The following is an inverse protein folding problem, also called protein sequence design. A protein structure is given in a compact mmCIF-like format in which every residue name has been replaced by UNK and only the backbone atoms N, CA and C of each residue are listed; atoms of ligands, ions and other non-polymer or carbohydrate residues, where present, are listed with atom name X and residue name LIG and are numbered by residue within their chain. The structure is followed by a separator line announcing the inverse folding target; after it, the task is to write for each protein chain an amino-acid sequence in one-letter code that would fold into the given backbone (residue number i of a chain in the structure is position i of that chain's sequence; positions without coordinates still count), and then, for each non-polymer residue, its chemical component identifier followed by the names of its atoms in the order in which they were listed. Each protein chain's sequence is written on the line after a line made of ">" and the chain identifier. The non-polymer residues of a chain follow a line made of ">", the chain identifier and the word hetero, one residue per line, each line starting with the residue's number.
data_IF_913055431587
#
_entry.id   IF_913055431587
#
_cell.length_a   1.000
_cell.length_b   1.000
_cell.length_c   1.000
_cell.angle_alpha   90.00
_cell.angle_beta   90.00
_cell.angle_gamma   90.00
#
_symmetry.space_group_name_H-M   'P 1'
#
loop_
_entity.id
_entity.type
_entity.pdbx_description
1 polymer ?
#
# COMPACT_ATOMS: atom_id res chain seq x y z
N UNK A 1 -0.72 18.53 -2.63
CA UNK A 1 -1.18 19.17 -4.09
C UNK A 1 0.58 18.52 -4.70
N UNK A 2 1.44 18.42 -4.45
CA UNK A 2 2.89 18.20 -4.86
C UNK A 2 3.29 17.68 -5.48
N UNK A 3 2.59 16.18 -5.67
CA UNK A 3 3.38 15.09 -6.30
C UNK A 3 2.46 14.60 -7.85
N UNK A 4 1.52 15.29 -7.80
CA UNK A 4 0.57 14.55 -8.99
C UNK A 4 1.20 15.41 -10.12
N UNK A 5 1.56 16.28 -10.30
CA UNK A 5 2.03 16.94 -11.12
C UNK A 5 3.67 16.11 -11.88
N UNK A 6 4.25 15.15 -10.84
CA UNK A 6 5.31 14.45 -11.55
C UNK A 6 5.36 13.18 -12.42
N UNK A 7 4.59 13.54 -13.55
CA UNK A 7 4.22 12.31 -14.62
C UNK A 7 4.99 11.47 -14.73
N UNK A 8 6.17 11.85 -14.56
CA UNK A 8 7.72 10.72 -15.12
C UNK A 8 8.12 10.06 -13.63
N UNK A 9 7.54 10.47 -12.58
CA UNK A 9 7.84 9.71 -11.36
C UNK A 9 7.43 8.32 -11.36
N UNK A 10 8.16 7.26 -11.33
CA UNK A 10 8.05 6.06 -11.41
C UNK A 10 8.28 4.91 -9.66
N UNK A 11 9.36 5.55 -8.77
CA UNK A 11 10.23 5.56 -8.11
C UNK A 11 9.76 6.36 -6.69
N UNK A 12 8.39 6.27 -5.56
CA UNK A 12 8.59 6.68 -4.85
C UNK A 12 9.48 6.30 -3.38
N UNK A 13 10.42 6.83 -3.10
CA UNK A 13 11.16 6.03 -1.85
C UNK A 13 10.93 7.54 -0.54
N UNK A 14 9.98 6.77 0.54
CA UNK A 14 9.43 7.83 1.52
C UNK A 14 9.97 7.28 2.95
N UNK A 15 10.53 6.23 2.91
CA UNK A 15 11.18 5.54 3.89
C UNK A 15 11.55 6.50 5.24
N UNK A 16 11.46 6.20 6.60
CA UNK A 16 12.02 6.62 7.81
C UNK A 16 11.47 8.22 7.65
N UNK A 17 10.35 8.19 7.27
CA UNK A 17 9.68 9.68 7.90
C UNK A 17 8.54 9.30 9.12
N UNK A 18 7.74 10.73 9.09
CA UNK A 18 6.80 10.21 10.20
C UNK A 18 5.39 10.47 9.71
N UNK A 19 5.16 9.73 8.55
CA UNK A 19 3.86 10.04 7.87
C UNK A 19 3.06 8.94 8.71
N UNK A 20 1.98 9.85 8.89
CA UNK A 20 0.81 8.47 9.83
C UNK A 20 -0.51 8.41 9.18
N UNK A 21 -0.63 9.12 7.61
CA UNK A 21 -1.71 9.11 7.11
C UNK A 21 -1.30 9.07 5.49
N UNK A 22 -1.77 8.48 4.36
CA UNK A 22 -1.89 8.36 2.75
C UNK A 22 -2.80 8.59 2.30
N UNK A 23 -3.65 10.00 2.86
CA UNK A 23 -5.13 10.90 2.50
C UNK A 23 -4.92 10.87 1.16
N UNK A 24 -5.41 10.56 0.48
CA UNK A 24 -5.44 11.25 -1.16
C UNK A 24 -5.87 12.40 -1.68
N UNK A 25 -5.99 13.45 -0.09
CA UNK A 25 -5.90 14.78 -0.71
C UNK A 25 -4.85 15.08 -0.38
N UNK A 26 -4.04 14.37 1.52
CA UNK A 26 -2.89 15.70 1.90
C UNK A 26 -1.61 15.11 0.99
N UNK A 27 -1.48 13.36 0.72
CA UNK A 27 -0.28 12.98 -0.29
C UNK A 27 -0.96 12.40 -1.41
N UNK A 28 -1.09 13.27 -2.62
CA UNK A 28 -1.86 12.62 -3.90
C UNK A 28 -0.45 12.48 -4.41
N UNK A 29 -0.59 10.43 -4.68
CA UNK A 29 0.61 9.89 -5.45
C UNK A 29 0.27 9.74 -7.04
N UNK A 30 1.17 10.40 -7.27
CA UNK A 30 1.60 10.20 -9.06
C UNK A 30 0.99 8.86 -9.83
N UNK A 31 0.14 9.10 -10.84
CA UNK A 31 -0.81 8.07 -11.59
C UNK A 31 0.52 6.74 -12.35
N UNK A 32 1.61 7.54 -12.66
CA UNK A 32 2.25 6.57 -13.17
C UNK A 32 3.63 6.02 -12.21
N UNK A 33 3.54 6.13 -11.00
CA UNK A 33 4.42 5.04 -10.06
C UNK A 33 3.69 3.84 -10.03
N UNK A 34 5.13 3.00 -10.25
CA UNK A 34 5.55 1.38 -9.89
C UNK A 34 6.31 0.92 -8.95
N UNK A 35 6.48 1.56 -8.18
CA UNK A 35 7.06 1.45 -6.60
C UNK A 35 6.90 2.36 -5.68
N UNK A 36 6.42 2.12 -4.34
CA UNK A 36 6.03 2.83 -3.52
C UNK A 36 7.28 2.20 -2.37
N UNK A 37 7.75 3.36 -1.04
CA UNK A 37 8.35 2.24 -0.50
C UNK A 37 8.12 3.56 0.71
N UNK A 38 7.03 3.22 1.72
CA UNK A 38 6.72 3.43 3.21
C UNK A 38 7.09 3.08 4.43
N UNK A 39 8.37 2.29 4.24
CA UNK A 39 8.68 1.27 5.31
C UNK A 39 9.31 2.33 6.42
N UNK A 40 9.25 2.12 7.58
CA UNK A 40 9.38 2.95 9.17
C UNK A 40 8.71 4.04 8.52
N UNK A 41 7.39 3.93 8.40
CA UNK A 41 6.65 5.03 8.88
C UNK A 41 6.01 4.96 10.06
N UNK A 42 4.75 5.89 10.61
CA UNK A 42 4.01 5.71 11.23
C UNK A 42 2.34 5.35 10.82
N UNK A 43 2.02 4.70 9.75
CA UNK A 43 0.94 4.42 9.29
C UNK A 43 0.02 3.43 9.94
N UNK A 44 -0.95 3.92 10.65
CA UNK A 44 -1.97 2.77 10.85
C UNK A 44 -2.86 2.39 10.36
N UNK A 45 -3.31 2.85 9.40
CA UNK A 45 -4.97 2.00 8.44
C UNK A 45 -4.54 2.49 7.06
N UNK A 46 -4.87 1.55 6.17
CA UNK A 46 -5.02 1.43 4.71
C UNK A 46 -6.62 1.65 3.96
N UNK A 47 -7.01 2.92 4.24
CA UNK A 47 -8.40 2.72 3.32
C UNK A 47 -8.29 2.44 1.50
N UNK A 48 -10.16 2.24 1.06
CA UNK A 48 -10.28 2.09 0.15
C UNK A 48 -9.70 3.24 -1.26
N UNK A 49 -9.22 4.35 -0.88
CA UNK A 49 -9.30 5.33 -1.41
C UNK A 49 -7.70 5.82 -1.79
N UNK A 50 -6.81 5.40 -0.58
CA UNK A 50 -5.24 5.76 -1.06
C UNK A 50 -4.38 5.50 -2.11
N UNK A 51 -5.18 3.96 -2.70
CA UNK A 51 -4.52 3.74 -4.03
C UNK A 51 -5.37 4.04 -4.87
N UNK A 52 -6.54 4.78 -5.12
CA UNK A 52 -6.74 4.94 -6.28
C UNK A 52 -6.12 5.45 -7.66
N UNK A 53 -6.94 4.78 -8.70
CA UNK A 53 -6.05 5.41 -9.93
C UNK A 53 -4.12 4.77 -10.10
N UNK A 54 -3.79 4.38 -8.91
CA UNK A 54 -2.29 3.68 -8.89
C UNK A 54 -2.13 2.22 -9.51
N UNK A 55 -3.01 2.14 -11.23
CA UNK A 55 -2.72 0.97 -12.01
C UNK A 55 -1.83 0.67 -12.48
N UNK A 56 -0.36 1.29 -12.15
CA UNK A 56 0.93 0.57 -12.27
C UNK A 56 1.61 0.31 -11.37
N UNK A 57 1.09 0.10 -9.91
CA UNK A 57 1.84 0.08 -9.11
C UNK A 57 2.23 -1.48 -8.91
N UNK A 58 3.45 -2.28 -8.34
CA UNK A 58 3.56 -3.17 -8.63
C UNK A 58 4.81 -3.53 -7.50
N UNK A 59 5.29 -2.49 -6.62
CA UNK A 59 5.63 -2.92 -5.63
C UNK A 59 5.21 -2.17 -4.77
N UNK A 60 4.40 -2.64 -3.28
CA UNK A 60 4.04 -1.74 -2.62
C UNK A 60 4.91 -2.52 -0.73
N UNK A 61 6.04 -1.63 -0.41
CA UNK A 61 6.09 -1.58 0.97
C UNK A 61 6.04 -1.04 2.19
N UNK A 62 4.67 -1.45 2.77
CA UNK A 62 4.74 -0.95 4.10
C UNK A 62 4.83 -1.86 5.53
N UNK A 63 6.11 -2.56 5.41
CA UNK A 63 6.67 -2.89 6.20
C UNK A 63 7.22 -2.48 7.65
N UNK A 64 6.55 -2.28 8.73
CA UNK A 64 7.73 -1.54 9.99
C UNK A 64 6.68 -0.30 9.87
N UNK A 65 5.12 -0.15 10.37
CA UNK A 65 4.53 0.29 10.82
C UNK A 65 3.99 0.21 11.61
N UNK A 66 2.69 0.68 12.08
CA UNK A 66 1.75 0.40 12.96
C UNK A 66 0.19 0.28 12.41
N UNK A 67 0.22 -0.62 11.41
CA UNK A 67 -0.88 -0.79 10.74
C UNK A 67 -1.89 -1.80 10.72
N UNK A 68 -3.19 -1.82 11.47
CA UNK A 68 -3.66 -2.51 12.60
C UNK A 68 -5.19 -2.71 11.56
N UNK A 69 -5.71 -1.62 10.19
CA UNK A 69 -6.85 -2.35 9.58
C UNK A 69 -6.49 -1.83 7.68
N UNK A 70 -7.17 -2.79 7.28
CA UNK A 70 -6.50 -2.71 5.90
C UNK A 70 -8.29 -2.72 5.22
N UNK A 71 -9.01 -1.63 4.32
CA UNK A 71 -9.97 -2.01 4.33
C UNK A 71 -10.69 -2.94 2.80
N UNK A 72 -11.67 -3.25 2.71
CA UNK A 72 -11.64 -4.57 1.70
C UNK A 72 -11.23 -3.84 0.14
N UNK A 73 -11.54 -2.50 -0.04
CA UNK A 73 -11.44 -2.38 -1.32
C UNK A 73 -10.02 -1.49 -1.91
N UNK A 74 -9.19 -2.04 -0.35
CA UNK A 74 -7.65 -1.23 -0.49
C UNK A 74 -6.42 -1.47 -1.71
N UNK A 75 -7.04 -2.79 -2.43
CA UNK A 75 -5.74 -2.79 -2.97
C UNK A 75 -6.79 -3.60 -4.50
N UNK A 76 -7.79 -2.52 -4.63
CA UNK A 76 -8.89 -3.23 -5.97
C UNK A 76 -8.37 -2.51 -6.97
N UNK A 77 -7.40 -1.09 -7.11
CA UNK A 77 -7.24 -0.25 -8.40
C UNK A 77 -5.25 -1.11 -8.97
N UNK A 78 -5.02 -1.46 -8.05
CA UNK A 78 -3.08 -1.65 -8.03
C UNK A 78 -3.33 -2.91 -8.47
N UNK A 79 -3.86 -3.50 -9.76
CA UNK A 79 -4.15 -4.69 -10.40
C UNK A 79 -3.48 -5.38 -10.82
N UNK A 80 -1.81 -4.89 -11.10
CA UNK A 80 -0.56 -5.15 -10.84
C UNK A 80 0.70 -5.31 -10.33
N UNK A 81 -0.02 -5.43 -9.07
CA UNK A 81 0.42 -5.33 -7.83
C UNK A 81 1.48 -6.73 -7.95
N UNK A 82 2.96 -6.70 -7.50
CA UNK A 82 3.98 -8.25 -7.70
C UNK A 82 4.72 -8.25 -5.98
N UNK A 83 4.72 -7.25 -5.83
CA UNK A 83 4.95 -7.57 -4.51
C UNK A 83 4.37 -6.28 -3.36
N UNK A 84 3.92 -7.20 -1.88
CA UNK A 84 3.16 -6.63 -1.08
C UNK A 84 3.89 -6.59 0.34
N UNK A 85 4.48 -5.82 0.55
CA UNK A 85 4.98 -6.13 2.26
C UNK A 85 4.51 -4.91 3.20
N UNK A 86 3.40 -5.92 4.39
CA UNK A 86 2.99 -5.38 5.11
C UNK A 86 3.23 -6.24 6.26
N UNK A 87 4.75 -6.47 6.59
CA UNK A 87 5.74 -7.02 7.72
C UNK A 87 5.91 -6.22 8.74
N UNK A 88 5.85 -6.56 9.98
CA UNK A 88 6.17 -5.86 10.97
C UNK A 88 5.00 -4.82 11.44
N UNK A 89 3.72 -4.95 11.33
CA UNK A 89 2.66 -4.12 11.57
C UNK A 89 1.31 -4.83 12.80
N UNK A 90 0.67 -4.20 13.01
CA UNK A 90 -0.11 -4.61 14.03
C UNK A 90 -1.63 -4.95 12.96
N UNK A 91 -1.50 -5.96 12.19
CA UNK A 91 -2.58 -6.79 11.42
C UNK A 91 -2.87 -7.57 12.29
N UNK A 92 -4.39 -8.35 12.00
CA UNK A 92 -4.42 -9.74 12.74
C UNK A 92 -5.08 -10.42 11.44
N UNK A 93 -5.69 -9.66 10.54
CA UNK A 93 -5.89 -10.40 9.21
C UNK A 93 -5.94 -9.70 8.23
N UNK A 94 -5.88 -9.82 6.57
CA UNK A 94 -6.22 -8.99 5.69
C UNK A 94 -7.38 -9.89 5.31
N UNK A 95 -8.52 -9.06 4.32
CA UNK A 95 -9.71 -9.14 3.95
C UNK A 95 -9.42 -9.76 2.57
N UNK A 96 -9.72 -11.04 2.82
CA UNK A 96 -9.87 -11.68 1.30
C UNK A 96 -10.17 -10.79 0.15
N UNK A 97 -10.99 -10.15 0.13
CA UNK A 97 -11.52 -9.06 -0.47
C UNK A 97 -10.56 -8.23 -1.06
N UNK A 98 -9.92 -7.79 -0.01
CA UNK A 98 -8.66 -6.84 -0.55
C UNK A 98 -7.78 -7.11 -1.20
N UNK A 99 -7.49 -8.68 -0.83
CA UNK A 99 -6.19 -9.38 -1.95
C UNK A 99 -7.35 -9.86 -3.00
N UNK A 100 -8.30 -9.85 -3.55
CA UNK A 100 -9.34 -10.44 -4.54
C UNK A 100 -8.31 -9.39 -5.42
N UNK A 101 -8.18 -8.59 -5.24
CA UNK A 101 -7.57 -7.66 -6.74
C UNK A 101 -6.39 -7.56 -6.92
N UNK A 102 -5.13 -8.65 -6.27
CA UNK A 102 -4.21 -9.17 -6.40
C UNK A 102 -4.25 -10.00 -7.07
N UNK A 103 -2.96 -10.17 -8.36
CA UNK A 103 -2.93 -11.57 -9.11
C UNK A 103 -2.35 -12.85 -8.11
N UNK A 104 -2.35 -14.15 -8.92
CA UNK A 104 -2.47 -15.19 -7.95
C UNK A 104 -0.43 -15.24 -7.74
N UNK A 105 0.05 -14.29 -8.84
CA UNK A 105 1.82 -14.54 -8.43
C UNK A 105 2.27 -13.14 -7.42
N UNK A 106 0.98 -12.64 -6.48
CA UNK A 106 1.21 -11.74 -5.78
C UNK A 106 2.50 -12.25 -4.53
N UNK A 107 3.49 -12.00 -4.15
CA UNK A 107 4.63 -12.47 -3.28
C UNK A 107 3.87 -11.39 -1.65
N UNK A 108 3.04 -11.79 -0.84
CA UNK A 108 2.88 -10.94 0.44
C UNK A 108 3.90 -11.62 1.42
N UNK A 109 4.28 -10.64 2.08
CA UNK A 109 4.87 -11.08 3.46
C UNK A 109 4.45 -10.82 4.98
N UNK A 110 3.71 -11.64 5.58
CA UNK A 110 3.70 -10.95 7.16
C UNK A 110 3.84 -12.44 7.72
N UNK A 111 4.69 -12.43 8.75
CA UNK A 111 5.39 -13.64 9.52
C UNK A 111 4.57 -14.08 10.80
N UNK A 112 2.90 -13.65 11.08
CA UNK A 112 1.86 -13.65 12.17
C UNK A 112 0.30 -13.59 11.57
N UNK A 113 0.14 -13.34 10.39
CA UNK A 113 -1.13 -13.20 9.84
C UNK A 113 -1.81 -14.44 9.05
N UNK A 114 -2.83 -14.37 9.78
CA UNK A 114 -4.04 -15.90 9.64
C UNK A 114 -4.64 -15.48 8.07
N UNK A 115 -4.96 -15.57 6.96
CA UNK A 115 -6.61 -15.16 6.03
C UNK A 115 -7.86 -15.55 6.87
N UNK A 116 -8.39 -14.98 7.18
CA UNK A 116 -9.56 -15.23 7.45
C UNK A 116 -10.42 -15.11 6.16
N UNK A 117 -10.82 -16.36 6.18
CA UNK A 117 -11.99 -16.96 5.78
C UNK A 117 -13.52 -16.49 5.81
#
# INVERSE_FOLDING_TARGET
>A
MMFRSLANLEILCLRNNFIEEIASTALPLPSNLTELDLKYNDLYEIDDDIFRQQSRLKTLLLGNNYISYIAEMAFTDITYLEELDVSSNELESIPPEALGGLRTSTYWTSPTIKLTS
#
